data_IF_137367410862
#
_entry.id   IF_137367410862
#
_cell.length_a   1.000
_cell.length_b   1.000
_cell.length_c   1.000
_cell.angle_alpha   90.00
_cell.angle_beta   90.00
_cell.angle_gamma   90.00
#
_symmetry.space_group_name_H-M   'P 1'
#
loop_
_entity.id
_entity.type
_entity.pdbx_description
1 polymer ?
#
# COMPACT_ATOMS: atom_id res chain seq x y z
N UNK A 1 1.64 12.58 -2.88
CA UNK A 1 2.28 11.09 -2.68
C UNK A 1 2.03 10.58 -1.23
N UNK A 2 1.98 9.55 -0.53
CA UNK A 2 1.62 9.13 0.68
C UNK A 2 3.11 8.91 1.11
N UNK A 3 3.29 9.26 2.40
CA UNK A 3 4.73 8.85 2.82
C UNK A 3 5.05 7.46 3.09
N UNK A 4 6.12 6.81 2.73
CA UNK A 4 6.57 5.35 3.08
C UNK A 4 6.75 5.25 4.31
N UNK A 5 6.20 3.95 5.33
CA UNK A 5 6.35 3.40 6.71
C UNK A 5 8.16 3.77 6.88
N UNK A 6 8.14 5.23 7.65
CA UNK A 6 9.33 5.90 8.30
C UNK A 6 10.57 5.01 9.35
N UNK A 7 10.72 3.93 8.50
CA UNK A 7 12.14 3.17 9.38
C UNK A 7 13.25 4.00 9.00
N UNK A 8 14.00 3.96 9.99
CA UNK A 8 15.56 4.74 9.86
C UNK A 8 16.00 3.90 8.82
N UNK A 9 16.05 4.37 7.63
CA UNK A 9 17.10 3.65 6.49
C UNK A 9 18.38 4.45 6.11
N UNK A 10 19.52 4.25 6.62
CA UNK A 10 20.95 4.45 6.58
C UNK A 10 21.11 4.62 4.93
N UNK A 11 20.92 5.29 4.02
CA UNK A 11 21.70 5.71 2.94
C UNK A 11 22.96 6.13 2.56
N UNK A 12 23.34 5.81 2.06
CA UNK A 12 25.04 5.78 1.37
C UNK A 12 24.67 7.15 0.66
N UNK A 13 24.69 8.28 0.91
CA UNK A 13 25.04 9.59 0.60
C UNK A 13 26.16 9.50 -0.57
N UNK A 14 26.70 8.97 -2.16
CA UNK A 14 27.49 9.78 -2.52
C UNK A 14 27.49 11.03 -2.42
N UNK A 15 29.03 11.86 -2.20
CA UNK A 15 29.11 12.97 -2.38
C UNK A 15 29.65 13.36 -4.02
N UNK A 16 28.95 14.21 -4.78
CA UNK A 16 29.22 14.76 -6.30
C UNK A 16 30.75 15.09 -5.87
N UNK A 17 32.08 13.86 -6.33
CA UNK A 17 33.36 14.57 -6.59
C UNK A 17 33.72 15.30 -8.04
N UNK A 18 34.20 16.65 -7.76
CA UNK A 18 33.91 17.40 -8.68
C UNK A 18 35.19 16.96 -9.89
N UNK A 19 35.88 15.86 -9.90
CA UNK A 19 36.64 15.47 -11.08
C UNK A 19 35.88 14.18 -11.83
N UNK A 20 35.63 14.45 -13.46
CA UNK A 20 34.68 13.67 -14.75
C UNK A 20 35.11 12.35 -13.79
N UNK A 21 34.13 11.39 -13.93
CA UNK A 21 34.18 10.34 -13.86
C UNK A 21 33.78 10.23 -15.51
N UNK A 22 34.81 9.77 -15.97
CA UNK A 22 35.21 9.45 -17.53
C UNK A 22 33.94 7.84 -17.90
N UNK A 23 32.67 7.99 -18.11
CA UNK A 23 32.06 7.35 -18.44
C UNK A 23 32.26 8.02 -20.30
N UNK A 24 33.01 7.53 -21.44
CA UNK A 24 32.61 7.70 -22.94
C UNK A 24 31.02 7.38 -23.21
N UNK A 25 30.25 8.29 -22.92
CA UNK A 25 29.06 8.24 -23.65
C UNK A 25 27.93 8.95 -23.12
N UNK A 26 27.47 9.96 -23.98
CA UNK A 26 26.52 10.85 -23.45
C UNK A 26 25.27 10.65 -22.98
N UNK A 27 24.73 11.00 -21.79
CA UNK A 27 23.14 10.72 -21.55
C UNK A 27 22.46 11.77 -21.17
N UNK A 28 21.52 12.83 -21.68
CA UNK A 28 21.14 14.07 -21.31
C UNK A 28 20.18 13.50 -19.98
N UNK A 29 20.50 14.55 -19.27
CA UNK A 29 20.45 14.48 -18.03
C UNK A 29 18.71 15.08 -17.55
N UNK A 30 17.95 15.70 -18.69
CA UNK A 30 17.02 16.40 -18.48
C UNK A 30 15.60 15.65 -18.02
N UNK A 31 15.58 14.67 -18.13
CA UNK A 31 14.19 14.35 -17.97
C UNK A 31 13.83 13.83 -16.43
N UNK A 32 15.21 14.45 -15.21
CA UNK A 32 14.96 14.05 -14.14
C UNK A 32 14.27 15.69 -13.29
N UNK A 33 14.57 16.52 -14.19
CA UNK A 33 14.40 17.71 -13.43
C UNK A 33 12.88 18.44 -13.67
N UNK A 34 11.86 18.12 -14.79
CA UNK A 34 10.76 18.19 -15.06
C UNK A 34 10.02 17.49 -14.05
N UNK A 35 9.97 16.58 -13.07
CA UNK A 35 9.30 15.45 -12.70
C UNK A 35 9.50 16.25 -11.09
N UNK A 36 10.49 16.82 -10.72
CA UNK A 36 10.71 17.55 -9.24
C UNK A 36 10.57 19.12 -9.12
N UNK A 37 10.07 19.61 -10.63
CA UNK A 37 10.03 21.27 -10.11
C UNK A 37 8.20 21.68 -10.70
N UNK A 38 7.69 20.58 -11.31
CA UNK A 38 6.51 20.37 -11.10
C UNK A 38 5.64 20.23 -9.51
N UNK A 39 6.47 20.04 -8.52
CA UNK A 39 6.40 20.17 -6.96
C UNK A 39 6.80 20.96 -6.59
N UNK A 40 7.73 21.77 -6.78
CA UNK A 40 8.28 22.73 -6.24
C UNK A 40 8.27 24.05 -6.45
N UNK A 41 6.59 24.41 -6.57
CA UNK A 41 6.36 26.20 -7.04
C UNK A 41 5.14 26.47 -6.35
N UNK A 42 5.74 27.27 -4.74
CA UNK A 42 5.62 28.13 -4.16
C UNK A 42 5.96 29.29 -3.68
N UNK A 43 6.05 30.69 -4.03
CA UNK A 43 6.93 31.33 -3.61
C UNK A 43 7.08 31.59 -2.46
N UNK A 44 8.09 31.54 -1.65
CA UNK A 44 8.28 32.48 -0.60
C UNK A 44 7.71 33.61 -0.56
N UNK A 45 7.09 33.97 -0.10
CA UNK A 45 6.56 35.50 0.45
C UNK A 45 6.67 35.80 1.94
N UNK A 46 7.07 36.43 2.72
CA UNK A 46 7.39 36.92 3.62
C UNK A 46 6.01 37.22 4.45
N UNK A 47 6.18 36.79 5.92
CA UNK A 47 4.87 37.33 6.73
C UNK A 47 5.53 38.02 7.77
N UNK A 48 5.19 39.14 7.93
CA UNK A 48 5.45 39.62 9.29
C UNK A 48 4.03 39.77 10.03
N UNK A 49 3.94 40.00 11.42
CA UNK A 49 3.37 39.65 11.71
C UNK A 49 1.61 40.61 12.51
N UNK A 50 0.50 40.40 12.08
CA UNK A 50 -0.73 40.56 12.87
C UNK A 50 -1.94 41.08 11.72
N UNK A 51 -3.05 40.18 12.98
CA UNK A 51 -4.02 40.12 13.00
C UNK A 51 -4.88 39.02 13.01
N UNK A 52 -5.75 39.18 14.38
CA UNK A 52 -6.56 38.04 15.03
C UNK A 52 -7.44 37.28 14.42
N UNK A 53 -8.50 36.52 14.78
CA UNK A 53 -8.74 35.20 14.05
C UNK A 53 -10.35 35.56 13.61
N UNK A 54 -11.12 35.36 12.55
CA UNK A 54 -12.22 35.24 12.37
C UNK A 54 -12.69 33.60 12.22
N UNK A 55 -13.65 33.33 12.65
CA UNK A 55 -14.68 31.82 12.10
C UNK A 55 -15.06 31.94 10.97
N UNK A 56 -15.51 30.32 10.27
CA UNK A 56 -16.28 29.95 9.55
C UNK A 56 -16.24 29.13 8.25
N UNK A 57 -15.77 27.66 8.43
CA UNK A 57 -16.42 26.58 7.39
C UNK A 57 -16.07 25.48 7.83
N UNK A 58 -16.03 24.93 9.05
CA UNK A 58 -15.97 23.12 8.85
C UNK A 58 -16.97 22.93 8.43
N UNK A 59 -17.16 22.09 7.50
CA UNK A 59 -17.40 21.09 7.25
C UNK A 59 -17.38 19.45 8.15
N UNK A 60 -18.00 19.31 9.12
CA UNK A 60 -17.92 18.39 9.99
C UNK A 60 -18.81 17.21 8.97
N UNK A 61 -17.90 16.35 8.61
CA UNK A 61 -18.35 14.94 8.47
C UNK A 61 -19.07 14.41 9.70
N UNK A 62 -20.31 13.68 9.48
CA UNK A 62 -20.91 13.15 10.60
C UNK A 62 -19.60 12.32 11.97
N UNK A 63 -20.15 12.13 12.97
CA UNK A 63 -19.19 11.43 13.97
C UNK A 63 -20.03 10.32 14.00
N UNK A 64 -19.30 9.59 13.09
CA UNK A 64 -19.50 8.15 13.46
C UNK A 64 -18.77 6.94 11.79
N UNK A 65 -17.96 7.82 11.18
CA UNK A 65 -16.73 6.78 10.19
C UNK A 65 -16.31 6.04 11.45
N UNK A 66 -16.96 4.90 10.97
CA UNK A 66 -16.25 3.55 12.18
C UNK A 66 -14.77 3.42 11.28
N UNK A 67 -13.68 3.64 11.87
CA UNK A 67 -12.60 3.57 11.96
C UNK A 67 -11.65 2.18 12.07
N UNK A 68 -11.94 1.14 10.91
CA UNK A 68 -11.50 0.17 11.11
C UNK A 68 -9.89 -0.07 10.91
N UNK A 69 -8.96 0.11 11.55
CA UNK A 69 -7.67 0.06 11.59
C UNK A 69 -7.01 1.59 12.40
N UNK A 70 -8.22 1.61 13.41
CA UNK A 70 -8.00 3.23 14.76
C UNK A 70 -6.79 4.54 13.33
N UNK A 71 -7.39 4.52 12.20
CA UNK A 71 -6.51 5.59 11.52
C UNK A 71 -7.20 6.68 11.72
N UNK A 72 -6.39 8.04 10.95
CA UNK A 72 -7.17 9.38 11.21
C UNK A 72 -7.95 9.27 10.18
N UNK A 73 -8.94 10.27 10.03
CA UNK A 73 -10.07 11.22 9.36
C UNK A 73 -9.29 11.40 8.20
N UNK A 74 -8.02 12.06 8.34
CA UNK A 74 -7.03 13.03 7.30
C UNK A 74 -6.05 11.18 6.30
N UNK A 75 -5.92 10.19 6.65
CA UNK A 75 -5.31 9.08 6.53
C UNK A 75 -6.57 8.21 5.59
N UNK A 76 -7.82 8.56 6.08
CA UNK A 76 -9.15 7.75 5.19
C UNK A 76 -9.24 8.80 3.84
N UNK A 77 -9.28 10.31 4.19
CA UNK A 77 -9.02 11.04 3.32
C UNK A 77 -8.17 11.03 1.73
N UNK A 78 -7.14 10.57 2.43
CA UNK A 78 -5.61 10.34 1.41
C UNK A 78 -5.73 9.21 0.54
N UNK A 79 -6.36 7.73 1.40
CA UNK A 79 -6.86 6.50 0.70
C UNK A 79 -7.62 6.70 -0.22
N UNK A 80 -8.82 7.16 -0.10
CA UNK A 80 -9.89 7.41 -0.73
C UNK A 80 -9.61 8.58 -1.81
N UNK A 81 -8.65 9.51 -2.01
CA UNK A 81 -8.25 9.88 -3.18
C UNK A 81 -7.41 9.34 -4.26
N UNK A 82 -6.57 8.54 -3.19
CA UNK A 82 -5.41 7.74 -3.91
C UNK A 82 -6.42 6.18 -4.29
N UNK A 83 -7.65 6.14 -4.23
CA UNK A 83 -8.77 5.30 -4.48
C UNK A 83 -9.27 5.15 -6.32
N UNK A 84 -9.46 7.08 -6.09
CA UNK A 84 -10.10 7.71 -7.27
C UNK A 84 -9.17 7.97 -8.09
N UNK A 85 -8.17 7.68 -7.86
CA UNK A 85 -6.93 8.12 -9.40
C UNK A 85 -6.94 6.97 -10.45
N UNK A 86 -7.84 7.29 -11.15
CA UNK A 86 -8.26 6.44 -12.40
C UNK A 86 -7.19 6.33 -13.37
N UNK A 87 -5.84 7.01 -13.34
CA UNK A 87 -4.87 6.83 -14.01
C UNK A 87 -4.03 5.19 -13.62
N UNK A 88 -4.19 5.04 -12.43
CA UNK A 88 -3.62 3.81 -11.68
C UNK A 88 -4.65 2.32 -12.28
N UNK A 89 -3.46 1.32 -12.23
CA UNK A 89 -4.81 -0.22 -12.14
C UNK A 89 -5.17 -0.37 -11.19
N UNK A 90 -6.63 -1.17 -11.39
CA UNK A 90 -6.70 -1.80 -10.50
C UNK A 90 -6.68 -3.13 -9.72
N UNK A 91 -6.85 -2.90 -8.13
CA UNK A 91 -6.05 -4.46 -7.59
C UNK A 91 -6.52 -5.61 -8.22
N UNK A 92 -8.09 -5.94 -8.63
CA UNK A 92 -8.39 -6.74 -9.74
C UNK A 92 -7.59 -7.45 -11.05
N UNK A 93 -6.73 -6.25 -11.53
CA UNK A 93 -6.30 -6.59 -12.54
C UNK A 93 -4.99 -7.46 -12.37
N UNK A 94 -4.41 -7.47 -11.27
CA UNK A 94 -3.30 -8.35 -10.61
C UNK A 94 -3.53 -9.99 -10.06
N UNK A 95 -5.06 -9.74 -9.40
CA UNK A 95 -5.65 -10.85 -9.21
C UNK A 95 -5.49 -12.20 -9.69
N UNK A 96 -5.25 -13.21 -9.14
CA UNK A 96 -5.91 -14.44 -9.50
C UNK A 96 -6.95 -14.39 -9.82
N UNK A 97 -7.38 -15.54 -10.44
CA UNK A 97 -9.11 -16.05 -10.73
C UNK A 97 -9.31 -16.81 -9.38
N UNK A 98 -10.25 -16.74 -9.27
CA UNK A 98 -11.11 -17.83 -7.90
C UNK A 98 -10.67 -19.14 -7.83
N UNK A 99 -10.01 -19.82 -6.91
CA UNK A 99 -10.01 -21.56 -7.43
C UNK A 99 -9.90 -21.88 -6.01
N UNK A 100 -10.49 -23.24 -5.83
CA UNK A 100 -10.62 -23.76 -4.18
C UNK A 100 -9.36 -23.74 -3.28
N UNK A 101 -7.76 -23.53 -3.88
CA UNK A 101 -6.89 -23.68 -3.20
C UNK A 101 -6.86 -21.96 -2.39
N UNK A 102 -7.61 -21.11 -3.04
CA UNK A 102 -7.56 -19.47 -2.45
C UNK A 102 -8.20 -19.63 -0.83
N UNK A 103 -8.70 -20.57 -0.66
CA UNK A 103 -8.98 -20.64 1.02
C UNK A 103 -7.77 -21.03 1.84
N UNK A 104 -6.80 -21.13 1.39
CA UNK A 104 -5.30 -21.34 2.63
C UNK A 104 -5.12 -19.93 3.03
N UNK A 105 -5.17 -19.42 1.87
CA UNK A 105 -5.09 -17.88 2.14
C UNK A 105 -5.95 -17.00 3.12
N UNK A 106 -6.65 -17.65 3.91
CA UNK A 106 -7.84 -16.84 4.37
C UNK A 106 -7.61 -16.29 5.51
N UNK A 107 -7.51 -15.58 6.24
CA UNK A 107 -7.51 -15.37 7.79
C UNK A 107 -7.72 -16.07 8.80
N UNK A 108 -6.74 -16.72 9.70
CA UNK A 108 -7.38 -17.55 10.33
C UNK A 108 -8.52 -16.83 11.73
N UNK A 109 -9.40 -17.31 12.20
CA UNK A 109 -10.43 -17.06 13.15
C UNK A 109 -9.41 -15.99 14.35
N UNK A 110 -8.34 -16.62 14.88
CA UNK A 110 -7.69 -16.11 15.75
C UNK A 110 -6.87 -14.75 15.34
N UNK A 111 -6.34 -14.93 14.29
CA UNK A 111 -6.10 -13.67 13.77
C UNK A 111 -6.78 -12.21 13.36
N UNK A 112 -8.27 -12.71 13.20
CA UNK A 112 -9.10 -12.00 12.67
C UNK A 112 -9.63 -11.59 14.20
N UNK A 113 -9.66 -11.73 15.41
CA UNK A 113 -10.45 -11.24 16.41
C UNK A 113 -9.13 -10.88 17.10
N UNK A 114 -7.82 -10.68 16.84
CA UNK A 114 -7.33 -9.82 17.26
C UNK A 114 -6.69 -9.15 17.09
N UNK A 115 -6.18 -8.95 15.50
CA UNK A 115 -5.66 -8.09 14.60
C UNK A 115 -6.67 -6.97 13.84
N UNK A 116 -7.84 -7.18 13.55
CA UNK A 116 -9.13 -6.84 12.71
C UNK A 116 -8.80 -5.51 12.60
N UNK A 117 -8.96 -4.65 14.09
CA UNK A 117 -8.40 -3.77 14.14
C UNK A 117 -7.02 -2.66 13.82
N UNK A 118 -5.92 -3.61 12.94
CA UNK A 118 -4.42 -3.10 12.89
C UNK A 118 -4.73 -3.75 11.18
N UNK A 119 -5.76 -4.09 10.79
CA UNK A 119 -5.58 -4.58 9.27
C UNK A 119 -5.50 -3.15 8.17
N UNK A 120 -5.10 -3.36 7.12
CA UNK A 120 -5.30 -2.34 5.81
C UNK A 120 -6.32 -3.57 5.04
N UNK A 121 -7.17 -3.00 5.00
CA UNK A 121 -8.28 -4.14 3.93
C UNK A 121 -8.54 -3.06 3.01
N UNK A 122 -8.11 -3.34 1.75
CA UNK A 122 -8.43 -3.44 0.10
C UNK A 122 -9.30 -4.03 0.00
N UNK A 123 -10.33 -3.68 -1.29
CA UNK A 123 -10.85 -4.23 -2.25
C UNK A 123 -10.45 -4.50 -3.51
N UNK A 124 -10.65 -5.26 -4.27
CA UNK A 124 -10.44 -5.83 -5.88
C UNK A 124 -10.21 -4.58 -6.88
N UNK A 125 -11.44 -3.43 -6.26
CA UNK A 125 -11.83 -1.92 -7.35
C UNK A 125 -10.67 -0.73 -6.81
N UNK A 126 -10.10 -1.42 -5.33
CA UNK A 126 -9.03 -0.42 -5.00
C UNK A 126 -7.73 -0.26 -5.37
N UNK A 127 -7.26 0.93 -5.79
CA UNK A 127 -6.39 1.25 -6.98
C UNK A 127 -4.99 1.35 -5.71
N UNK A 128 -4.75 0.38 -4.71
CA UNK A 128 -3.63 0.99 -3.79
C UNK A 128 -3.74 0.06 -2.85
N UNK A 129 -2.65 -0.58 -2.48
CA UNK A 129 -2.20 -1.22 -1.03
C UNK A 129 -0.65 -0.66 -0.23
N UNK A 130 -0.62 -1.63 0.75
CA UNK A 130 0.56 -1.30 1.59
C UNK A 130 1.89 -2.09 0.98
N UNK A 131 2.77 -1.58 1.79
CA UNK A 131 4.04 -2.49 1.02
C UNK A 131 4.15 -3.51 1.49
N UNK A 132 4.22 -4.75 0.85
CA UNK A 132 4.39 -5.89 1.20
C UNK A 132 6.05 -6.05 1.55
N UNK A 133 6.38 -6.50 2.51
CA UNK A 133 7.28 -7.05 3.48
C UNK A 133 7.96 -8.29 3.69
N UNK A 134 8.98 -8.87 4.28
CA UNK A 134 9.15 -10.20 4.35
C UNK A 134 8.45 -11.02 4.90
N UNK A 135 8.17 -10.30 6.42
CA UNK A 135 7.26 -11.03 7.45
C UNK A 135 5.48 -11.30 6.58
N UNK A 136 5.36 -10.76 5.69
CA UNK A 136 3.98 -10.80 5.14
C UNK A 136 3.49 -12.31 5.45
N UNK A 137 1.71 -12.31 5.79
CA UNK A 137 1.43 -13.91 6.09
C UNK A 137 2.05 -14.29 7.68
N UNK A 138 2.52 -13.78 8.08
CA UNK A 138 3.28 -14.33 9.31
C UNK A 138 3.38 -13.19 10.52
N UNK A 139 3.64 -11.96 10.12
CA UNK A 139 2.92 -11.10 11.12
C UNK A 139 2.19 -10.20 10.34
N UNK A 140 0.87 -9.58 11.10
CA UNK A 140 0.04 -8.95 10.79
C UNK A 140 -0.13 -7.16 10.02
N UNK A 141 0.29 -6.38 11.66
CA UNK A 141 0.34 -5.13 11.45
C UNK A 141 1.96 -4.95 10.63
N UNK A 142 1.63 -4.17 9.41
CA UNK A 142 2.63 -3.12 8.63
C UNK A 142 3.35 -4.10 7.76
N UNK A 143 2.88 -5.56 7.69
CA UNK A 143 3.72 -6.19 6.43
C UNK A 143 2.75 -5.76 5.42
N UNK A 144 1.54 -5.91 4.63
CA UNK A 144 1.17 -5.82 3.57
C UNK A 144 -0.24 -5.47 3.58
N UNK A 145 -1.16 -5.32 2.86
CA UNK A 145 -2.73 -5.12 2.74
C UNK A 145 -3.32 -6.58 2.85
N UNK A 146 -4.83 -6.64 3.44
CA UNK A 146 -5.22 -8.04 3.44
C UNK A 146 -6.51 -7.71 1.97
N UNK A 147 -7.50 -8.45 1.54
CA UNK A 147 -8.09 -8.24 0.23
C UNK A 147 -9.46 -9.07 1.40
N UNK A 148 -10.03 -8.03 0.78
CA UNK A 148 -11.70 -8.65 1.01
C UNK A 148 -12.38 -9.17 -0.42
N UNK A 149 -12.87 -9.76 -0.08
CA UNK A 149 -12.98 -11.11 -1.20
C UNK A 149 -14.83 -11.21 -1.40
N UNK A 150 -15.36 -10.78 0.08
CA UNK A 150 -17.15 -10.85 -0.10
C UNK A 150 -17.05 -8.90 -0.85
N UNK A 151 -17.25 -8.46 -2.05
CA UNK A 151 -17.30 -7.81 -2.65
C UNK A 151 -18.60 -6.70 -2.09
N UNK A 152 -19.49 -7.52 -1.94
CA UNK A 152 -21.13 -6.72 -1.22
C UNK A 152 -21.15 -6.17 -0.19
N UNK A 153 -20.41 -7.01 0.85
CA UNK A 153 -20.33 -6.55 2.29
C UNK A 153 -19.76 -5.13 2.06
N UNK A 154 -20.20 -4.20 2.90
CA UNK A 154 -19.79 -2.86 3.55
C UNK A 154 -18.60 -2.97 4.57
N UNK A 155 -17.47 -2.52 5.29
CA UNK A 155 -16.57 -2.73 5.90
C UNK A 155 -17.52 -1.84 7.55
N UNK A 156 -17.94 -0.32 7.09
CA UNK A 156 -18.68 -0.34 8.11
C UNK A 156 -19.56 -0.47 8.98
N UNK A 157 -20.41 -1.42 8.12
CA UNK A 157 -21.40 -2.25 8.98
C UNK A 157 -20.97 -3.28 9.67
N UNK A 158 -19.69 -3.83 9.21
CA UNK A 158 -19.42 -4.97 10.15
C UNK A 158 -18.59 -4.61 11.34
N UNK A 159 -17.94 -3.48 10.97
CA UNK A 159 -17.07 -3.01 11.99
C UNK A 159 -17.86 -2.14 12.96
N UNK A 160 -18.99 -1.45 12.75
CA UNK A 160 -19.90 -0.90 13.43
C UNK A 160 -20.81 -2.12 14.89
N UNK A 161 -19.92 -1.00 15.70
CA UNK A 161 -20.42 -1.48 17.26
C UNK A 161 -19.96 -3.46 17.54
N UNK A 162 -19.01 -3.11 17.01
CA UNK A 162 -18.08 -4.74 16.93
C UNK A 162 -17.39 -5.14 18.26
N UNK A 163 -16.96 -3.99 19.15
CA UNK A 163 -15.97 -4.20 20.38
C UNK A 163 -16.88 -4.27 21.22
N UNK A 164 -18.49 -3.98 21.11
CA UNK A 164 -19.44 -4.30 22.12
C UNK A 164 -20.23 -5.92 22.22
N UNK A 165 -19.79 -6.42 20.94
CA UNK A 165 -20.12 -7.53 20.77
C UNK A 165 -19.12 -9.10 21.66
N UNK A 166 -19.60 -10.27 21.94
CA UNK A 166 -18.84 -11.32 22.27
C UNK A 166 -18.75 -12.32 21.30
N UNK A 167 -16.77 -12.64 21.54
CA UNK A 167 -16.02 -13.13 20.71
C UNK A 167 -16.42 -13.68 19.64
N UNK A 168 -17.71 -14.73 19.94
CA UNK A 168 -18.45 -15.41 18.74
C UNK A 168 -19.26 -14.84 17.84
N UNK A 169 -20.03 -13.61 18.60
CA UNK A 169 -20.52 -12.76 17.19
C UNK A 169 -19.62 -12.16 16.65
N UNK A 170 -18.51 -11.44 17.62
CA UNK A 170 -17.37 -10.61 16.87
C UNK A 170 -16.84 -11.74 15.00
N UNK A 171 -16.56 -12.74 15.49
CA UNK A 171 -16.04 -13.71 14.76
C UNK A 171 -16.80 -14.09 13.42
N UNK A 172 -18.20 -14.13 13.87
CA UNK A 172 -19.09 -14.18 12.79
C UNK A 172 -19.50 -13.13 12.01
N UNK A 173 -19.37 -12.00 12.27
CA UNK A 173 -19.07 -10.92 11.61
C UNK A 173 -18.06 -10.43 10.78
N UNK A 174 -16.62 -11.17 11.58
CA UNK A 174 -15.68 -10.65 10.65
C UNK A 174 -15.37 -11.36 9.61
N UNK A 175 -16.08 -13.08 9.87
CA UNK A 175 -15.95 -13.88 8.79
C UNK A 175 -16.59 -13.70 7.83
N UNK A 176 -18.02 -12.89 7.67
CA UNK A 176 -18.47 -12.34 6.53
C UNK A 176 -18.28 -12.11 5.26
N UNK A 177 -16.46 -10.64 5.93
CA UNK A 177 -15.75 -10.05 5.14
C UNK A 177 -14.94 -11.03 3.86
N UNK A 178 -14.67 -12.47 4.32
CA UNK A 178 -13.29 -13.26 3.68
C UNK A 178 -12.71 -12.34 3.43
N UNK A 179 -11.62 -12.08 4.24
CA UNK A 179 -10.33 -11.59 4.55
C UNK A 179 -9.77 -13.00 4.25
N UNK A 180 -8.63 -12.57 3.11
CA UNK A 180 -7.56 -13.42 2.53
C UNK A 180 -6.09 -12.82 2.30
N UNK A 181 -4.97 -13.21 3.14
CA UNK A 181 -3.82 -12.83 2.42
C UNK A 181 -3.67 -12.78 0.39
N UNK A 182 -3.00 -11.34 0.11
CA UNK A 182 -2.46 -11.73 -1.63
C UNK A 182 -1.94 -13.27 -1.73
N UNK A 183 -1.98 -13.57 -2.49
CA UNK A 183 -1.15 -15.11 -2.96
C UNK A 183 0.21 -14.89 -3.47
N UNK A 184 1.16 -15.24 -3.25
CA UNK A 184 2.72 -15.27 -3.96
C UNK A 184 2.42 -14.91 -4.90
N UNK A 185 1.90 -15.65 -6.25
CA UNK A 185 1.97 -14.93 -7.44
C UNK A 185 1.17 -13.46 -7.73
N UNK A 186 0.24 -13.03 -6.90
CA UNK A 186 -0.44 -11.88 -7.02
C UNK A 186 0.26 -10.61 -6.12
N UNK A 187 1.16 -11.11 -5.19
CA UNK A 187 2.25 -9.81 -4.86
C UNK A 187 3.25 -9.97 -5.78
N UNK A 188 4.09 -11.07 -6.76
CA UNK A 188 4.57 -11.45 -7.97
C UNK A 188 4.19 -9.98 -9.29
N UNK A 189 2.74 -10.06 -9.54
CA UNK A 189 2.08 -9.41 -10.59
C UNK A 189 2.37 -7.40 -9.90
N UNK A 190 1.98 -7.65 -9.04
CA UNK A 190 1.66 -5.96 -8.29
C UNK A 190 3.20 -5.66 -8.34
N UNK A 191 4.33 -6.28 -8.51
CA UNK A 191 5.67 -6.35 -8.34
C UNK A 191 6.06 -6.20 -9.89
N UNK A 192 5.23 -6.69 -10.93
CA UNK A 192 5.84 -6.42 -11.87
C UNK A 192 6.53 -7.60 -12.94
N UNK A 193 6.52 -8.60 -11.90
CA UNK A 193 6.88 -9.72 -12.54
C UNK A 193 6.17 -10.53 -13.87
N UNK A 194 7.29 -11.09 -14.60
CA UNK A 194 6.03 -11.43 -15.72
C UNK A 194 4.96 -12.79 -15.51
N UNK A 195 4.18 -13.08 -16.32
CA UNK A 195 3.29 -14.53 -16.39
C UNK A 195 4.01 -15.04 -15.99
N UNK A 196 4.92 -16.02 -16.57
CA UNK A 196 6.02 -17.07 -16.58
C UNK A 196 6.83 -17.03 -15.12
N UNK A 197 6.88 -16.25 -14.48
CA UNK A 197 8.10 -16.09 -12.94
C UNK A 197 7.05 -17.10 -11.85
N UNK A 198 7.75 -17.96 -11.44
CA UNK A 198 6.97 -18.87 -10.64
C UNK A 198 8.31 -19.02 -9.37
N UNK A 199 7.85 -19.55 -8.52
CA UNK A 199 8.66 -20.59 -7.36
C UNK A 199 8.96 -22.12 -8.07
N UNK A 200 9.69 -22.43 -7.75
CA UNK A 200 10.05 -23.91 -7.46
C UNK A 200 8.88 -24.84 -6.83
N UNK A 201 8.32 -25.47 -6.77
CA UNK A 201 7.65 -26.49 -6.13
C UNK A 201 8.05 -27.12 -4.81
N UNK A 202 8.96 -26.92 -4.39
CA UNK A 202 10.10 -27.13 -3.25
C UNK A 202 9.89 -25.55 -1.98
N UNK A 203 9.35 -24.80 -2.60
CA UNK A 203 9.54 -23.18 -2.07
C UNK A 203 8.21 -23.29 -1.34
N UNK A 204 8.32 -23.08 0.00
CA UNK A 204 7.44 -22.89 0.92
C UNK A 204 6.59 -21.54 0.35
N UNK A 205 5.04 -21.73 0.65
CA UNK A 205 4.44 -20.13 0.29
C UNK A 205 5.22 -19.13 1.37
N UNK A 206 5.78 -19.50 2.55
CA UNK A 206 6.47 -18.41 3.81
C UNK A 206 7.79 -17.94 3.33
N UNK A 207 8.18 -18.91 2.52
CA UNK A 207 9.40 -18.48 1.72
C UNK A 207 9.25 -17.40 0.59
N UNK A 208 8.05 -18.07 0.16
CA UNK A 208 7.66 -17.27 -1.46
C UNK A 208 7.49 -15.89 -0.74
N UNK A 209 6.63 -15.51 0.04
CA UNK A 209 6.36 -14.12 0.65
C UNK A 209 7.19 -13.52 0.95
N UNK A 210 8.65 -14.00 1.93
CA UNK A 210 9.89 -13.69 2.43
C UNK A 210 11.08 -12.90 0.71
N UNK A 211 10.79 -13.56 0.13
CA UNK A 211 11.53 -13.60 -1.24
C UNK A 211 11.18 -11.80 -1.88
N UNK A 212 9.63 -12.07 -1.99
CA UNK A 212 9.03 -11.09 -2.77
C UNK A 212 8.92 -9.62 -1.87
N UNK A 213 9.16 -9.75 -0.72
CA UNK A 213 9.23 -8.59 0.74
C UNK A 213 10.74 -8.31 0.37
N UNK A 214 10.92 -8.78 -0.02
CA UNK A 214 12.90 -8.09 -0.18
C UNK A 214 13.39 -7.91 -1.73
N UNK A 215 12.04 -8.17 -2.76
CA UNK A 215 12.41 -8.14 -3.74
C UNK A 215 12.38 -6.46 -3.95
N UNK A 216 12.15 -5.96 -5.40
CA UNK A 216 11.99 -4.43 -6.32
C UNK A 216 10.58 -4.60 -6.84
N UNK A 217 10.22 -3.74 -7.33
CA UNK A 217 9.31 -3.42 -8.57
C UNK A 217 9.81 -3.43 -9.81
N UNK A 218 10.06 -4.48 -11.14
CA UNK A 218 10.26 -4.65 -12.14
C UNK A 218 10.01 -3.20 -12.50
N UNK A 219 8.99 -2.81 -13.41
CA UNK A 219 9.09 -1.51 -13.84
C UNK A 219 9.43 -0.31 -13.35
N UNK A 220 9.54 -0.21 -12.42
CA UNK A 220 10.38 0.72 -11.96
C UNK A 220 12.05 0.66 -11.92
N UNK A 221 12.58 -0.77 -11.55
CA UNK A 221 13.77 -0.72 -12.28
C UNK A 221 13.96 -0.66 -13.58
N UNK A 222 12.85 -0.85 -14.24
CA UNK A 222 13.38 -1.44 -15.71
C UNK A 222 13.38 0.14 -16.89
N UNK A 223 12.95 0.92 -16.02
CA UNK A 223 12.83 2.70 -16.36
C UNK A 223 13.74 3.30 -16.29
N UNK A 224 14.25 2.85 -14.86
CA UNK A 224 15.36 3.21 -14.11
C UNK A 224 16.71 2.78 -14.97
N UNK A 225 16.59 1.71 -15.40
CA UNK A 225 18.01 1.22 -16.28
C UNK A 225 18.09 1.95 -17.71
N UNK A 226 16.46 1.73 -18.28
CA UNK A 226 16.66 2.62 -19.38
C UNK A 226 17.24 3.97 -19.78
N UNK A 227 16.34 5.04 -18.59
CA UNK A 227 17.00 6.22 -18.37
C UNK A 227 18.87 6.60 -18.11
N UNK A 228 18.97 5.06 -17.67
CA UNK A 228 20.92 5.16 -17.43
C UNK A 228 21.88 4.48 -18.23
N UNK A 229 21.14 4.05 -19.45
CA UNK A 229 21.51 3.47 -20.98
C UNK A 229 21.43 3.89 -21.96
N UNK A 230 20.15 5.00 -21.83
CA UNK A 230 19.77 6.16 -23.01
C UNK A 230 19.15 5.52 -23.95
#
# INVERSE_FOLDING_TARGET
LGIPNSRLRYFLIAKLHQEPFQVSGQVSLLVLLEFAFSSLTSEEKNLDPNINPDCSSKKSLPKGAVLFKLETVEEMERKHGQDNDSSIQMLKDFLEEEHEEMSQYFLPPKSLLRYSFLLDIVKPTCRRSTCFTKGYGHYVEGTGSVLQTAVDIQLESVFKHIEELPEEEKLMKLSTLKLRYFTPREIANLHGFPPEFGFPDKVTTKQCYRLLGNSLNVHVVAKLISILLG
#
